data_IF_410310100933
#
_entry.id   IF_410310100933
#
_cell.length_a   1.000
_cell.length_b   1.000
_cell.length_c   1.000
_cell.angle_alpha   90.00
_cell.angle_beta   90.00
_cell.angle_gamma   90.00
#
_symmetry.space_group_name_H-M   'P 1'
#
loop_
_entity.id
_entity.type
_entity.pdbx_description
1 polymer ?
#
# COMPACT_ATOMS: atom_id res chain seq x y z
N UNK A 1 14.12 -10.45 2.38
CA UNK A 1 13.73 -10.13 1.67
C UNK A 1 12.24 -9.71 0.97
N UNK A 2 11.80 -11.20 0.32
CA UNK A 2 10.86 -11.26 -0.04
C UNK A 2 9.27 -11.30 0.95
N UNK A 3 9.96 -11.76 2.46
CA UNK A 3 8.64 -11.35 3.14
C UNK A 3 8.49 -10.31 3.88
N UNK A 4 9.73 -9.34 3.80
CA UNK A 4 9.69 -7.70 4.02
C UNK A 4 8.34 -7.17 2.59
N UNK A 5 9.30 -7.32 1.53
CA UNK A 5 8.45 -6.85 0.23
C UNK A 5 6.78 -6.95 0.47
N UNK A 6 6.78 -8.31 0.74
CA UNK A 6 5.25 -8.75 0.77
C UNK A 6 4.43 -7.76 1.65
N UNK A 7 5.02 -8.32 3.05
CA UNK A 7 4.62 -7.35 3.95
C UNK A 7 3.91 -5.83 3.89
N UNK A 8 5.12 -5.75 3.12
CA UNK A 8 5.67 -3.39 3.06
C UNK A 8 4.21 -3.33 1.82
N UNK A 9 3.96 -4.37 0.91
CA UNK A 9 3.33 -4.41 -0.71
C UNK A 9 2.02 -4.23 0.08
N UNK A 10 1.57 -5.10 0.94
CA UNK A 10 0.54 -5.05 2.10
C UNK A 10 -0.42 -4.05 2.40
N UNK A 11 0.61 -3.63 2.56
CA UNK A 11 0.18 -2.74 3.58
C UNK A 11 -0.26 -1.32 3.00
N UNK A 12 0.84 -1.30 1.85
CA UNK A 12 0.60 -0.12 0.45
C UNK A 12 -0.52 -0.35 0.05
N UNK A 13 -1.00 -1.80 -0.31
CA UNK A 13 -2.52 -2.21 -1.25
C UNK A 13 -3.18 -1.68 -0.11
N UNK A 14 -3.55 -2.05 1.15
CA UNK A 14 -4.06 -1.88 1.97
C UNK A 14 -4.62 -0.28 2.12
N UNK A 15 -3.63 0.37 1.87
CA UNK A 15 -4.06 2.31 1.85
C UNK A 15 -4.29 2.60 0.73
N UNK A 16 -4.24 1.86 -0.16
CA UNK A 16 -4.44 2.39 -1.60
C UNK A 16 -6.10 2.10 -1.98
N UNK A 17 -6.30 0.83 -1.54
CA UNK A 17 -7.53 0.21 -1.56
C UNK A 17 -8.52 0.70 -0.70
N UNK A 18 -8.37 1.46 0.09
CA UNK A 18 -9.33 2.44 1.33
C UNK A 18 -10.36 3.02 0.88
N UNK A 19 -9.94 3.85 -0.34
CA UNK A 19 -10.82 4.93 -1.44
C UNK A 19 -11.13 4.03 -2.85
N UNK A 20 -12.74 3.28 -3.37
CA UNK A 20 -12.46 3.40 -4.69
C UNK A 20 -12.62 4.34 -5.67
N UNK A 21 -12.75 5.40 -5.29
CA UNK A 21 -13.29 6.54 -6.02
C UNK A 21 -12.34 7.80 -5.59
N UNK A 22 -11.68 8.11 -4.46
CA UNK A 22 -10.99 9.18 -4.32
C UNK A 22 -8.98 8.71 -4.18
N UNK A 23 -8.02 9.40 -4.72
CA UNK A 23 -6.61 9.33 -4.85
C UNK A 23 -6.24 9.38 -3.13
N UNK A 24 -5.44 8.91 -2.75
CA UNK A 24 -5.16 8.73 -1.12
C UNK A 24 -4.50 10.35 -1.19
N UNK A 25 -3.89 10.77 -1.87
CA UNK A 25 -3.61 12.35 -1.84
C UNK A 25 -4.60 12.85 -1.99
N UNK A 26 -6.02 13.26 -2.60
CA UNK A 26 -6.83 13.93 -2.05
C UNK A 26 -8.10 13.63 -1.21
N UNK A 27 -7.92 12.41 -0.45
CA UNK A 27 -8.56 12.04 1.03
C UNK A 27 -7.72 12.76 2.15
N UNK A 28 -6.84 12.42 2.04
CA UNK A 28 -5.96 13.03 3.76
C UNK A 28 -5.27 11.65 4.16
N UNK A 29 -4.03 11.60 4.35
CA UNK A 29 -3.72 10.11 5.14
C UNK A 29 -4.24 9.94 6.34
N UNK A 30 -4.55 10.70 7.01
CA UNK A 30 -5.02 11.01 8.60
C UNK A 30 -6.67 10.70 8.32
N UNK A 31 -7.55 10.71 7.37
CA UNK A 31 -8.90 10.51 7.54
C UNK A 31 -9.55 9.65 8.15
N UNK A 32 -8.63 8.27 7.92
CA UNK A 32 -9.12 7.10 8.49
C UNK A 32 -8.17 6.98 9.76
N UNK A 33 -8.19 7.44 10.73
CA UNK A 33 -6.95 6.93 11.87
C UNK A 33 -7.17 5.36 12.51
N UNK A 34 -7.87 4.76 12.75
CA UNK A 34 -7.75 3.33 12.98
C UNK A 34 -7.06 2.32 11.82
N UNK A 35 -7.48 3.09 10.71
CA UNK A 35 -6.64 2.11 9.70
C UNK A 35 -5.07 2.45 9.15
N UNK A 36 -4.68 4.21 9.68
CA UNK A 36 -3.44 4.51 9.66
C UNK A 36 -2.82 3.61 11.47
N UNK A 37 -3.56 3.58 12.18
CA UNK A 37 -2.85 3.04 13.64
C UNK A 37 -2.63 1.35 13.05
N UNK A 38 -3.66 0.39 12.34
CA UNK A 38 -3.32 -0.99 12.31
C UNK A 38 -1.92 -0.68 11.23
N UNK A 39 -1.67 0.16 10.23
CA UNK A 39 -0.35 -0.01 9.42
C UNK A 39 0.72 0.59 10.30
N UNK A 40 0.86 1.36 11.39
CA UNK A 40 1.76 1.40 11.88
C UNK A 40 2.13 0.48 13.18
N UNK A 41 1.10 -0.34 13.27
CA UNK A 41 1.49 -1.00 14.31
C UNK A 41 1.96 -2.67 13.80
N UNK A 42 1.69 -2.58 12.40
CA UNK A 42 2.29 -3.86 11.34
C UNK A 42 3.62 -3.20 11.03
N UNK A 43 4.17 -2.62 10.73
CA UNK A 43 5.13 -1.84 10.57
C UNK A 43 6.06 -2.12 11.82
N UNK A 44 5.92 -1.89 13.05
CA UNK A 44 6.49 -2.01 13.90
C UNK A 44 6.70 -3.60 14.33
N UNK A 45 5.87 -4.21 14.13
CA UNK A 45 5.84 -5.23 14.23
C UNK A 45 6.43 -6.22 13.35
N UNK A 46 6.46 -5.88 11.89
CA UNK A 46 7.23 -5.82 11.04
C UNK A 46 9.08 -5.89 11.21
N UNK A 47 9.22 -4.47 11.88
CA UNK A 47 10.91 -4.16 12.39
C UNK A 47 10.95 -4.60 13.45
N UNK A 48 10.52 -5.57 14.72
CA UNK A 48 10.32 -6.48 15.64
C UNK A 48 10.89 -7.91 15.15
N UNK A 49 10.35 -8.16 13.91
CA UNK A 49 10.28 -9.63 13.42
C UNK A 49 11.63 -9.45 12.50
N UNK A 50 12.50 -8.40 12.08
CA UNK A 50 13.65 -8.49 11.00
C UNK A 50 14.71 -8.01 12.04
N UNK A 51 14.75 -7.62 13.27
CA UNK A 51 15.45 -6.51 14.06
C UNK A 51 15.71 -7.48 15.73
N UNK A 52 14.37 -8.07 16.03
CA UNK A 52 14.62 -8.64 17.75
C UNK A 52 15.09 -10.12 17.09
N UNK A 53 16.49 -10.21 17.74
CA UNK A 53 17.12 -11.83 17.73
C UNK A 53 16.31 -13.03 18.28
N UNK A 54 15.35 -12.57 19.64
CA UNK A 54 14.42 -13.99 19.36
C UNK A 54 13.47 -13.97 18.33
N UNK A 55 12.81 -13.58 17.70
CA UNK A 55 12.17 -13.39 16.60
C UNK A 55 12.92 -14.23 15.42
N UNK A 56 14.00 -13.83 14.70
CA UNK A 56 14.85 -14.53 14.22
C UNK A 56 14.47 -15.90 13.90
N UNK A 57 14.63 -16.36 14.75
CA UNK A 57 14.83 -17.81 14.75
C UNK A 57 13.25 -18.53 14.41
N UNK A 58 12.22 -17.46 14.51
CA UNK A 58 10.75 -18.47 14.23
C UNK A 58 10.37 -17.85 13.66
N UNK A 59 10.69 -16.75 12.93
CA UNK A 59 9.89 -16.19 11.15
C UNK A 59 11.28 -16.69 10.38
N UNK A 60 12.06 -16.94 10.59
CA UNK A 60 13.36 -17.82 9.85
C UNK A 60 13.65 -16.13 9.18
N UNK A 61 13.99 -14.91 9.78
CA UNK A 61 14.02 -14.23 9.46
C UNK A 61 15.80 -13.57 9.72
N UNK A 62 16.06 -12.51 8.72
CA UNK A 62 17.95 -12.14 9.02
C UNK A 62 17.28 -10.59 9.03
N UNK A 63 18.14 -9.72 9.96
CA UNK A 63 18.53 -8.35 9.68
C UNK A 63 18.85 -7.60 8.68
N UNK A 64 17.72 -6.68 8.02
CA UNK A 64 18.27 -6.42 6.46
C UNK A 64 19.22 -5.29 6.82
N UNK A 65 19.99 -4.72 5.59
CA UNK A 65 20.91 -3.70 5.93
C UNK A 65 20.31 -2.37 5.37
N UNK A 66 20.43 -1.47 5.34
CA UNK A 66 19.69 -0.31 5.20
C UNK A 66 19.28 -0.27 3.79
N UNK A 67 20.38 -0.86 2.72
CA UNK A 67 20.12 -0.92 1.36
C UNK A 67 18.84 -1.75 0.93
N UNK A 68 18.98 -2.81 1.54
CA UNK A 68 18.25 -3.62 1.39
C UNK A 68 16.89 -3.65 1.70
N UNK A 69 16.97 -2.77 2.86
CA UNK A 69 15.28 -2.42 3.49
C UNK A 69 14.71 -0.99 2.34
N UNK A 70 15.64 0.18 1.89
CA UNK A 70 15.48 0.46 0.94
C UNK A 70 14.96 0.63 -0.54
N UNK A 71 15.66 -1.16 -0.68
CA UNK A 71 14.96 -1.68 -2.31
C UNK A 71 13.70 -2.30 -1.47
N UNK A 72 13.20 -3.21 -0.41
CA UNK A 72 12.53 -3.81 -0.29
C UNK A 72 11.04 -2.36 0.08
N UNK A 73 11.36 -0.60 0.21
CA UNK A 73 10.42 0.04 0.13
C UNK A 73 10.04 0.44 -1.29
N UNK A 74 10.96 0.45 -1.90
CA UNK A 74 11.24 0.82 -3.52
C UNK A 74 10.18 -0.34 -4.11
N UNK A 75 10.22 -1.64 -4.15
CA UNK A 75 9.83 -2.63 -4.61
C UNK A 75 8.10 -2.59 -3.86
N UNK A 76 7.70 -2.50 -2.89
CA UNK A 76 6.77 -1.78 -2.17
C UNK A 76 5.63 -0.85 -2.93
N UNK A 77 6.26 0.22 -3.00
CA UNK A 77 5.60 1.31 -3.77
C UNK A 77 5.14 1.02 -5.32
N UNK A 78 5.59 -0.53 -6.18
CA UNK A 78 5.45 -0.28 -7.34
C UNK A 78 3.35 -0.52 -6.78
N UNK A 79 3.40 -1.82 -5.78
CA UNK A 79 1.98 -2.01 -5.33
C UNK A 79 1.03 -0.57 -5.47
N UNK A 80 1.20 0.17 -4.59
CA UNK A 80 0.72 1.02 -4.64
C UNK A 80 0.55 2.20 -5.54
N UNK A 81 1.53 2.55 -6.79
CA UNK A 81 1.50 3.20 -7.68
C UNK A 81 0.13 2.32 -9.02
N UNK A 82 0.16 0.85 -9.04
CA UNK A 82 -0.52 0.03 -9.93
C UNK A 82 -1.57 -0.10 -9.18
N UNK A 83 -2.30 0.38 -7.65
CA UNK A 83 -3.90 0.64 -7.57
C UNK A 83 -3.92 1.75 -8.01
N UNK A 84 -3.09 2.85 -7.80
CA UNK A 84 -3.61 4.30 -8.27
C UNK A 84 -3.97 4.54 -9.52
N UNK A 85 -2.89 3.85 -10.81
CA UNK A 85 -2.88 3.77 -12.06
C UNK A 85 -4.16 2.92 -12.12
N UNK A 86 -4.54 1.52 -11.42
CA UNK A 86 -6.47 1.46 -11.96
C UNK A 86 -7.60 2.40 -11.45
N UNK A 87 -7.21 3.02 -10.20
CA UNK A 87 -8.34 3.96 -10.13
C UNK A 87 -8.60 5.35 -10.72
N UNK A 88 -7.37 5.59 -11.53
CA UNK A 88 -7.43 6.78 -12.51
C UNK A 88 -8.13 6.08 -13.75
N UNK A 89 -7.78 4.58 -13.90
CA UNK A 89 -8.16 4.54 -15.31
C UNK A 89 -9.68 3.36 -15.21
N UNK A 90 -10.45 3.59 -14.10
CA UNK A 90 -11.88 3.27 -13.29
C UNK A 90 -12.37 4.38 -13.25
N UNK A 91 -11.69 5.98 -13.25
CA UNK A 91 -12.28 6.79 -13.21
C UNK A 91 -12.65 7.68 -14.42
N UNK A 92 -11.69 7.42 -15.30
CA UNK A 92 -12.17 7.67 -16.61
C UNK A 92 -12.60 7.11 -17.65
N UNK A 93 -13.07 5.34 -17.26
CA UNK A 93 -14.19 4.86 -17.83
C UNK A 93 -15.82 5.35 -17.29
N UNK A 94 -15.32 5.91 -16.17
CA UNK A 94 -16.65 6.07 -15.50
C UNK A 94 -17.32 7.67 -16.48
N UNK A 95 -16.38 8.51 -16.76
CA UNK A 95 -16.88 10.01 -17.53
C UNK A 95 -17.24 9.53 -18.89
N UNK A 96 -16.73 8.81 -19.62
CA UNK A 96 -16.90 8.16 -21.05
C UNK A 96 -18.65 7.65 -21.13
N UNK A 97 -18.79 7.37 -20.27
CA UNK A 97 -20.16 6.46 -20.20
C UNK A 97 -21.22 7.55 -19.71
N UNK A 98 -21.44 8.82 -18.72
CA UNK A 98 -21.70 10.13 -19.08
C UNK A 98 -22.37 10.84 -20.42
N UNK A 99 -21.04 10.88 -20.55
CA UNK A 99 -21.31 12.15 -22.71
C UNK A 99 -21.96 11.11 -22.92
N UNK A 100 -21.81 9.60 -23.24
CA UNK A 100 -22.68 8.96 -24.49
C UNK A 100 -24.46 8.70 -24.27
N UNK A 101 -24.54 8.74 -22.64
CA UNK A 101 -26.47 9.25 -22.20
C UNK A 101 -26.53 10.27 -22.15
N UNK A 102 -25.72 11.72 -22.25
CA UNK A 102 -26.01 12.95 -22.79
C UNK A 102 -26.32 13.36 -24.04
N UNK A 103 -25.46 12.65 -24.92
CA UNK A 103 -25.73 13.01 -26.46
C UNK A 103 -27.02 12.04 -26.96
N UNK A 104 -27.44 11.37 -26.23
CA UNK A 104 -28.23 10.45 -26.40
C UNK A 104 -29.90 11.22 -25.85
N UNK A 105 -30.00 12.56 -25.57
CA UNK A 105 -31.46 13.18 -24.86
C UNK A 105 -31.20 14.19 -26.19
#
# INVERSE_FOLDING_TARGET
>A
MVFTVLTLGQMAHVLAIRSETEALWQQGLTSNRPLLGAVLLTFALQMATIYVPALNPIFKTQPLSLPELALCLAASAVVWVVVEIEKAWRRSRRASGADVAADAL
#
